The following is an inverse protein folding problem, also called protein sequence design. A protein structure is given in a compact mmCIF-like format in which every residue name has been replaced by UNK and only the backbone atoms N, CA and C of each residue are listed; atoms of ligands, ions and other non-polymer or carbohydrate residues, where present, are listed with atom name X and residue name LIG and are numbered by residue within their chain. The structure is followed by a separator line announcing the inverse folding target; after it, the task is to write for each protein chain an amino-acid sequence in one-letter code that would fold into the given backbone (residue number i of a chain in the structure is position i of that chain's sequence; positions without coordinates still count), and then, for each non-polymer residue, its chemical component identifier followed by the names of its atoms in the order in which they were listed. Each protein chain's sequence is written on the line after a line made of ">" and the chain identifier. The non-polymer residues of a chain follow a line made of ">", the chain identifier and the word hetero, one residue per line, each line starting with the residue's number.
data_IF_017368065929
#
_entry.id   IF_017368065929
#
_cell.length_a   1.000
_cell.length_b   1.000
_cell.length_c   1.000
_cell.angle_alpha   90.00
_cell.angle_beta   90.00
_cell.angle_gamma   90.00
#
_symmetry.space_group_name_H-M   'P 1'
#
loop_
_entity.id
_entity.type
_entity.pdbx_description
1 polymer ?
#
# COMPACT_ATOMS: atom_id res chain seq x y z
N UNK A 1 25.19 0.39 14.03
CA UNK A 1 23.85 1.37 13.55
C UNK A 1 23.11 0.10 13.54
N UNK A 2 21.79 0.67 14.33
CA UNK A 2 20.88 -0.90 14.24
C UNK A 2 19.65 -0.02 13.61
N UNK A 3 19.36 -0.88 12.70
CA UNK A 3 17.89 -0.49 11.70
C UNK A 3 17.08 -0.33 12.63
N UNK A 4 16.19 0.73 13.00
CA UNK A 4 15.29 0.70 13.75
C UNK A 4 14.28 0.51 12.78
N UNK A 5 13.42 -0.65 12.67
CA UNK A 5 12.19 -0.59 11.78
C UNK A 5 11.75 -0.06 11.26
N UNK A 6 11.93 0.04 9.90
CA UNK A 6 11.09 0.79 8.81
C UNK A 6 9.98 -0.18 8.28
N UNK A 7 8.70 0.43 9.17
CA UNK A 7 7.46 -0.46 8.86
C UNK A 7 6.92 0.78 7.95
N UNK A 8 7.35 0.86 7.04
CA UNK A 8 6.87 1.82 5.40
C UNK A 8 5.21 1.02 4.96
N UNK A 9 4.18 0.87 5.59
CA UNK A 9 2.77 0.47 5.16
C UNK A 9 2.24 2.04 4.66
N UNK A 10 2.14 2.17 3.44
CA UNK A 10 1.72 3.44 3.11
C UNK A 10 -0.16 3.19 2.94
N UNK A 11 -0.69 3.89 4.00
CA UNK A 11 -2.23 3.99 3.87
C UNK A 11 -2.63 5.31 3.59
N UNK A 12 -3.98 4.73 2.44
CA UNK A 12 -4.12 5.78 1.93
C UNK A 12 -5.77 6.03 2.21
N UNK A 13 -6.29 6.78 2.52
CA UNK A 13 -7.74 7.49 2.96
C UNK A 13 -8.46 7.63 1.60
N UNK A 14 -9.65 7.12 0.99
CA UNK A 14 -10.92 8.26 0.11
C UNK A 14 -12.11 9.52 0.83
N UNK A 15 -11.65 10.73 0.92
CA UNK A 15 -13.04 10.93 1.06
C UNK A 15 -14.36 11.04 -0.07
N UNK A 16 -13.81 10.73 -1.16
CA UNK A 16 -15.17 10.60 -2.16
C UNK A 16 -14.75 8.92 -3.05
N UNK A 17 -15.53 9.10 -4.06
CA UNK A 17 -14.91 8.19 -4.92
C UNK A 17 -13.81 8.30 -6.10
N UNK A 18 -13.00 7.61 -6.17
CA UNK A 18 -12.00 7.83 -6.73
C UNK A 18 -11.09 6.57 -8.02
N UNK A 19 -10.78 6.61 -9.17
CA UNK A 19 -10.16 5.75 -9.84
C UNK A 19 -8.60 6.10 -9.72
N UNK A 20 -7.86 4.69 -9.24
CA UNK A 20 -6.51 5.23 -8.66
C UNK A 20 -5.45 4.62 -10.09
N UNK A 21 -5.37 5.27 -10.64
CA UNK A 21 -4.59 4.18 -11.44
C UNK A 21 -3.08 4.24 -11.33
N UNK A 22 -2.75 5.02 -10.31
CA UNK A 22 -0.96 5.03 -9.98
C UNK A 22 -1.15 5.78 -8.82
N UNK A 23 -0.09 5.75 -7.67
CA UNK A 23 0.54 6.43 -6.74
C UNK A 23 1.97 6.39 -6.28
N UNK A 24 2.31 6.98 -5.41
CA UNK A 24 3.64 7.56 -4.97
C UNK A 24 4.16 6.72 -3.99
N UNK A 25 5.07 5.95 -3.38
CA UNK A 25 5.44 5.47 -2.39
C UNK A 25 7.01 6.04 -2.16
N UNK A 26 7.11 7.47 -1.38
CA UNK A 26 8.29 7.83 -0.61
C UNK A 26 9.55 6.80 0.18
N UNK A 27 10.46 6.74 -0.83
CA UNK A 27 11.82 5.74 0.03
C UNK A 27 11.69 4.70 0.04
N UNK A 28 10.56 4.03 -1.36
CA UNK A 28 10.57 2.30 -1.85
C UNK A 28 11.43 2.38 -3.03
N UNK A 29 12.06 1.39 -3.28
CA UNK A 29 13.25 1.25 -4.12
C UNK A 29 12.31 0.72 -5.73
N UNK A 30 13.06 1.07 -6.72
CA UNK A 30 12.43 0.75 -8.11
C UNK A 30 12.43 -0.74 -8.41
N UNK A 31 11.90 -1.55 -9.08
CA UNK A 31 11.65 -2.89 -8.61
C UNK A 31 11.30 -3.53 -7.28
N UNK A 32 11.03 -3.05 -6.47
CA UNK A 32 10.58 -3.68 -5.26
C UNK A 32 9.24 -4.04 -5.64
N UNK A 33 8.29 -4.91 -4.98
CA UNK A 33 7.34 -5.66 -4.96
C UNK A 33 6.20 -4.86 -4.13
N UNK A 34 5.19 -4.50 -4.30
CA UNK A 34 3.94 -3.80 -3.14
C UNK A 34 3.07 -4.36 -3.36
N UNK A 35 2.35 -5.08 -2.53
CA UNK A 35 0.99 -5.72 -2.65
C UNK A 35 0.37 -4.60 -1.51
N UNK A 36 -1.20 -4.06 -2.63
CA UNK A 36 -1.81 -3.80 -2.28
C UNK A 36 -3.33 -4.07 -1.88
N UNK A 37 -3.30 -4.25 -0.65
CA UNK A 37 -4.67 -4.09 -0.07
C UNK A 37 -6.00 -3.57 -0.06
N UNK A 38 -7.04 -3.58 0.29
CA UNK A 38 -8.33 -3.10 0.91
C UNK A 38 -8.17 -3.39 2.49
N UNK A 39 -8.17 -2.66 2.86
CA UNK A 39 -8.45 -1.86 4.45
C UNK A 39 -10.21 -1.68 5.07
N UNK A 40 -10.38 -2.30 6.15
CA UNK A 40 -11.17 -1.40 6.40
C UNK A 40 -10.82 -0.19 7.68
N UNK A 41 -11.39 1.14 6.79
CA UNK A 41 -10.93 1.98 7.42
C UNK A 41 -10.42 2.87 8.56
N UNK A 42 -11.09 1.78 9.29
CA UNK A 42 -11.10 2.49 11.12
C UNK A 42 -10.20 1.46 12.09
N UNK A 43 -10.45 -0.23 11.34
CA UNK A 43 -9.50 -0.77 12.07
C UNK A 43 -8.05 -1.05 11.23
N UNK A 44 -8.18 -0.53 10.27
CA UNK A 44 -6.69 -1.27 9.15
C UNK A 44 -6.75 -2.92 9.03
N UNK A 45 -7.99 -3.52 9.17
CA UNK A 45 -8.05 -4.62 8.82
C UNK A 45 -7.86 -5.27 7.54
N UNK A 46 -7.04 -6.08 6.91
CA UNK A 46 -6.61 -6.15 5.37
C UNK A 46 -8.17 -7.32 5.22
N UNK A 47 -8.58 -6.45 4.50
CA UNK A 47 -10.41 -6.90 3.82
C UNK A 47 -9.74 -7.71 2.38
N UNK A 48 -9.01 -7.77 1.32
CA UNK A 48 -8.43 -8.68 0.38
C UNK A 48 -7.25 -7.87 -0.49
N UNK A 49 -6.56 -8.61 -1.40
CA UNK A 49 -5.58 -8.18 -2.14
C UNK A 49 -6.19 -7.76 -3.31
N UNK A 50 -5.98 -6.24 -3.80
CA UNK A 50 -6.19 -5.60 -4.89
C UNK A 50 -5.62 -5.80 -5.94
N UNK A 51 -4.14 -5.44 -5.69
CA UNK A 51 -3.40 -6.03 -6.66
C UNK A 51 -1.77 -5.98 -6.03
N UNK A 52 -0.95 -7.07 -7.24
CA UNK A 52 0.59 -7.03 -6.88
C UNK A 52 1.31 -6.16 -8.33
N UNK A 53 2.11 -5.75 -7.81
CA UNK A 53 2.86 -4.56 -8.86
C UNK A 53 4.47 -4.07 -8.39
N UNK A 54 4.98 -3.97 -8.87
CA UNK A 54 6.40 -3.48 -8.78
C UNK A 54 6.29 -1.54 -8.84
N UNK A 55 7.24 -1.57 -7.74
CA UNK A 55 7.58 0.38 -7.71
C UNK A 55 8.48 0.45 -9.34
N UNK A 56 7.55 1.42 -9.92
CA UNK A 56 8.43 1.86 -11.05
C UNK A 56 9.76 3.07 -10.57
N UNK A 57 10.14 3.50 -11.61
CA UNK A 57 11.18 4.99 -11.23
C UNK A 57 10.50 5.91 -10.15
N UNK A 58 11.95 7.02 -9.82
CA UNK A 58 11.61 7.67 -8.59
C UNK A 58 10.32 7.00 -7.57
N UNK A 59 9.70 6.18 -7.49
CA UNK A 59 8.84 5.66 -6.36
C UNK A 59 7.39 5.56 -6.83
N UNK A 60 7.02 6.08 -8.19
CA UNK A 60 6.02 5.63 -8.56
C UNK A 60 5.70 4.12 -8.88
N UNK A 61 4.08 3.91 -8.62
CA UNK A 61 3.38 2.19 -8.38
C UNK A 61 2.13 2.40 -9.69
N UNK A 62 2.60 2.14 -10.85
CA UNK A 62 1.70 2.30 -11.96
C UNK A 62 0.95 0.92 -11.93
N UNK A 63 -0.65 0.78 -11.50
CA UNK A 63 -1.17 -0.42 -11.38
C UNK A 63 -1.67 -0.78 -13.27
N UNK A 64 -1.26 -2.21 -13.30
CA UNK A 64 -2.34 -2.46 -14.54
C UNK A 64 -3.44 -1.95 -14.95
N UNK A 65 -4.28 -2.46 -13.59
CA UNK A 65 -6.01 -2.17 -13.72
C UNK A 65 -5.85 -0.88 -12.51
N UNK A 66 -6.46 -0.23 -12.81
CA UNK A 66 -6.92 0.87 -12.15
C UNK A 66 -7.48 0.79 -11.24
N UNK A 67 -7.23 0.70 -9.18
CA UNK A 67 -8.08 0.38 -8.39
C UNK A 67 -9.09 1.57 -7.80
N UNK A 68 -10.45 1.09 -8.23
CA UNK A 68 -12.03 1.97 -8.11
C UNK A 68 -11.88 1.96 -5.99
N UNK A 69 -12.16 2.94 -5.95
CA UNK A 69 -12.45 3.64 -4.22
C UNK A 69 -13.67 4.25 -4.44
N UNK A 70 -14.28 4.03 -3.12
CA UNK A 70 -15.04 4.64 -2.96
C UNK A 70 -14.89 5.65 -1.67
N UNK A 71 -15.65 6.63 -1.62
CA UNK A 71 -15.72 7.70 -0.37
C UNK A 71 -15.88 6.62 0.73
N UNK A 72 -15.29 6.95 1.55
CA UNK A 72 -14.68 6.82 2.67
C UNK A 72 -14.16 5.20 2.99
N UNK A 73 -13.80 4.48 1.26
CA UNK A 73 -13.12 3.58 1.80
C UNK A 73 -11.23 3.86 1.92
N UNK A 74 -10.36 2.78 2.01
CA UNK A 74 -9.05 2.82 2.26
C UNK A 74 -8.16 1.51 1.36
N UNK A 75 -7.11 1.72 1.14
CA UNK A 75 -6.37 0.67 0.87
C UNK A 75 -4.75 0.71 1.39
N UNK A 76 -4.24 -0.06 1.48
CA UNK A 76 -2.43 -0.10 2.30
C UNK A 76 -1.70 -0.75 1.49
N UNK A 77 -0.85 0.18 0.72
CA UNK A 77 0.51 -0.61 -0.04
C UNK A 77 1.56 -0.70 1.19
N UNK A 78 1.81 -2.24 0.84
CA UNK A 78 3.01 -2.84 1.44
C UNK A 78 3.79 -3.49 0.40
N UNK A 79 5.28 -2.59 0.48
CA UNK A 79 6.13 -3.46 0.24
C UNK A 79 7.05 -5.22 0.35
N UNK A 80 7.30 -5.87 -0.46
CA UNK A 80 7.87 -6.91 -0.02
C UNK A 80 9.37 -6.91 0.93
N UNK A 81 9.37 -7.26 1.59
CA UNK A 81 10.67 -7.13 2.58
C UNK A 81 10.60 -7.21 3.76
N UNK A 82 9.53 -6.52 3.91
CA UNK A 82 8.87 -6.44 5.28
C UNK A 82 8.89 -7.93 6.21
N UNK A 83 9.15 -8.38 7.13
CA UNK A 83 8.45 -9.58 7.57
C UNK A 83 6.72 -9.15 8.18
N UNK A 84 6.13 -9.91 8.15
CA UNK A 84 4.30 -9.45 8.81
C UNK A 84 4.71 -9.47 10.30
N UNK A 85 4.00 -8.25 10.83
CA UNK A 85 4.13 -7.62 11.77
C UNK A 85 3.90 -8.50 13.08
N UNK A 86 4.94 -8.48 14.14
CA UNK A 86 5.01 -9.30 14.90
C UNK A 86 2.95 -8.96 15.96
N UNK A 87 2.56 -10.17 15.58
CA UNK A 87 1.17 -10.04 16.67
C UNK A 87 1.16 -8.80 17.88
N UNK A 88 0.68 -8.05 18.10
CA UNK A 88 0.30 -7.50 19.28
C UNK A 88 -0.68 -8.24 20.21
N UNK A 89 0.04 -8.83 21.59
CA UNK A 89 -0.76 -9.54 22.30
C UNK A 89 -1.65 -8.80 22.92
#
# INVERSE_FOLDING_TARGET
>A
MIPLHHDSCFTFHFADDRIIPRFHLEGVGAGQQVKVFKIEPTTGKRLGLLATTAVGKDGWVDLSEPISVRGGEAFIAVPEGQPPEPNRK
#
